data_IF_058182977144
#
_entry.id   IF_058182977144
#
_cell.length_a   1.000
_cell.length_b   1.000
_cell.length_c   1.000
_cell.angle_alpha   90.00
_cell.angle_beta   90.00
_cell.angle_gamma   90.00
#
_symmetry.space_group_name_H-M   'P 1'
#
loop_
_entity.id
_entity.type
_entity.pdbx_description
1 polymer ?
#
# COMPACT_ATOMS: atom_id res chain seq x y z
N UNK A 1 -12.94 6.11 3.18
CA UNK A 1 -11.41 6.46 3.38
C UNK A 1 -10.37 5.98 2.41
N UNK A 2 -8.68 6.57 2.85
CA UNK A 2 -7.95 6.15 1.82
C UNK A 2 -6.36 6.79 2.39
N UNK A 3 -5.50 6.17 1.80
CA UNK A 3 -4.06 6.71 2.23
C UNK A 3 -2.94 7.00 1.02
N UNK A 4 -2.93 7.88 0.88
CA UNK A 4 -1.60 7.94 -0.01
C UNK A 4 0.07 7.47 0.28
N UNK A 5 0.28 6.55 -0.58
CA UNK A 5 2.16 6.47 -0.93
C UNK A 5 2.61 7.20 -1.79
N UNK A 6 4.08 7.31 -1.58
CA UNK A 6 5.12 7.68 -2.70
C UNK A 6 6.34 6.95 -2.43
N UNK A 7 6.71 6.08 -3.38
CA UNK A 7 8.15 5.33 -2.74
C UNK A 7 8.78 5.93 -3.91
N UNK A 8 10.47 6.32 -3.47
CA UNK A 8 11.61 6.17 -4.46
C UNK A 8 11.55 5.12 -5.05
N UNK A 9 11.75 4.49 -6.46
CA UNK A 9 12.62 3.60 -6.87
C UNK A 9 14.16 3.40 -7.29
N UNK A 10 14.94 2.45 -7.26
CA UNK A 10 15.91 2.15 -7.46
C UNK A 10 16.28 2.33 -8.66
N UNK A 11 17.25 3.26 -9.26
CA UNK A 11 17.43 3.45 -10.71
C UNK A 11 18.66 2.27 -10.71
N UNK A 12 19.70 1.83 -9.98
CA UNK A 12 20.63 0.70 -10.21
C UNK A 12 21.37 0.15 -8.29
N UNK A 13 21.73 -0.43 -9.10
CA UNK A 13 22.60 -0.97 -7.50
C UNK A 13 23.78 -0.11 -6.85
N UNK A 14 24.01 0.58 -7.56
CA UNK A 14 25.07 1.56 -7.68
C UNK A 14 24.71 2.81 -7.55
N UNK A 15 23.73 2.89 -7.74
CA UNK A 15 23.38 4.45 -7.91
C UNK A 15 21.72 5.00 -7.04
N UNK A 16 21.32 4.13 -6.43
CA UNK A 16 20.34 3.74 -5.39
C UNK A 16 19.25 4.33 -5.85
N UNK A 17 18.93 5.48 -5.11
CA UNK A 17 17.02 5.86 -5.31
C UNK A 17 17.52 7.48 -6.37
N UNK A 18 18.77 7.60 -6.79
CA UNK A 18 19.42 8.79 -7.95
C UNK A 18 19.27 7.84 -8.88
N UNK A 19 19.54 8.36 -10.19
CA UNK A 19 19.70 8.12 -11.24
C UNK A 19 21.50 8.12 -11.56
N UNK A 20 22.17 7.60 -13.04
CA UNK A 20 23.29 7.64 -12.99
C UNK A 20 23.89 9.27 -14.05
N UNK A 21 22.78 10.05 -14.42
CA UNK A 21 23.08 11.56 -14.43
C UNK A 21 23.04 12.37 -13.24
N UNK A 22 22.97 11.70 -12.10
CA UNK A 22 22.74 12.50 -10.87
C UNK A 22 21.90 12.95 -10.13
N UNK A 23 20.91 13.43 -11.31
CA UNK A 23 19.66 14.17 -10.87
C UNK A 23 18.15 13.57 -10.82
N UNK A 24 18.42 13.13 -11.58
CA UNK A 24 16.81 12.15 -12.05
C UNK A 24 17.06 11.26 -10.80
N UNK A 25 15.29 10.96 -10.69
CA UNK A 25 15.07 10.01 -10.22
C UNK A 25 13.56 9.78 -10.35
N UNK A 26 13.22 8.01 -9.93
CA UNK A 26 12.35 7.58 -10.33
C UNK A 26 11.39 7.45 -9.02
N UNK A 27 10.33 7.26 -9.38
CA UNK A 27 8.79 6.74 -8.05
C UNK A 27 8.30 6.17 -8.46
N UNK A 28 7.41 5.68 -7.59
CA UNK A 28 5.86 5.10 -7.71
C UNK A 28 4.88 5.91 -6.49
N UNK A 29 3.79 6.38 -7.73
CA UNK A 29 2.03 7.13 -6.82
C UNK A 29 1.51 6.09 -6.56
N UNK A 30 0.87 6.22 -5.25
CA UNK A 30 0.03 5.03 -5.19
C UNK A 30 -1.32 5.79 -4.08
N UNK A 31 -2.22 5.42 -4.37
CA UNK A 31 -3.10 5.40 -3.47
C UNK A 31 -3.86 4.51 -2.72
N UNK A 32 -4.24 3.45 -2.01
CA UNK A 32 -5.31 2.67 -1.19
C UNK A 32 -6.26 3.44 -0.41
N UNK A 33 -7.80 2.90 -1.16
CA UNK A 33 -8.81 3.47 -0.36
C UNK A 33 -10.20 2.23 0.11
N UNK A 34 -10.83 2.43 1.37
CA UNK A 34 -11.68 1.55 1.21
C UNK A 34 -12.94 2.61 1.36
N UNK A 35 -13.96 1.90 0.02
CA UNK A 35 -15.26 2.20 0.28
C UNK A 35 -16.48 1.27 0.50
N UNK A 36 -17.00 2.21 1.57
CA UNK A 36 -18.26 0.81 2.70
C UNK A 36 -19.66 1.61 2.71
N UNK A 37 -20.47 0.21 2.49
CA UNK A 37 -21.79 0.74 2.45
C UNK A 37 -22.43 0.45 3.91
N UNK A 38 -23.73 0.52 4.02
CA UNK A 38 -24.24 0.44 5.41
C UNK A 38 -24.33 -1.26 5.90
N UNK A 39 -23.32 -1.89 5.16
CA UNK A 39 -23.11 -3.40 5.39
C UNK A 39 -21.44 -3.83 6.36
N UNK A 40 -20.96 -2.31 5.77
CA UNK A 40 -19.21 -2.68 6.28
C UNK A 40 -18.59 -2.34 5.16
N UNK A 41 -17.38 -2.55 4.82
CA UNK A 41 -16.81 -2.53 3.76
C UNK A 41 -17.19 -3.31 2.51
N UNK A 42 -17.53 -2.62 1.31
CA UNK A 42 -18.09 -2.74 -0.16
C UNK A 42 -16.80 -2.95 -0.95
N UNK A 43 -15.98 -2.32 -0.89
CA UNK A 43 -14.66 -2.63 -2.21
C UNK A 43 -13.98 -1.69 -1.91
N UNK A 44 -12.45 -2.41 -1.83
CA UNK A 44 -11.13 -2.29 -1.74
C UNK A 44 -10.80 -1.59 -2.94
N UNK A 45 -9.83 -0.68 -3.07
CA UNK A 45 -9.26 -0.60 -4.65
C UNK A 45 -7.84 0.06 -4.16
N UNK A 46 -6.87 -0.48 -5.16
CA UNK A 46 -5.27 0.24 -4.87
C UNK A 46 -5.00 0.47 -6.13
N UNK A 47 -4.25 1.94 -6.46
CA UNK A 47 -3.99 2.48 -7.23
C UNK A 47 -2.36 2.88 -7.45
N UNK A 48 -1.81 2.22 -8.09
CA UNK A 48 -0.21 2.64 -8.35
C UNK A 48 0.30 3.00 -9.52
N UNK A 49 0.84 3.75 -9.75
CA UNK A 49 1.00 4.46 -11.18
C UNK A 49 2.71 4.62 -10.82
N UNK A 50 3.77 3.93 -12.26
CA UNK A 50 4.60 3.53 -12.02
C UNK A 50 5.36 5.16 -13.04
N UNK A 51 6.50 5.65 -12.51
CA UNK A 51 7.11 6.33 -13.39
C UNK A 51 6.61 7.56 -13.72
N UNK A 52 5.36 8.16 -12.96
CA UNK A 52 4.72 9.27 -13.44
C UNK A 52 5.43 10.42 -14.00
N UNK A 53 5.45 11.25 -15.08
CA UNK A 53 5.70 11.77 -15.67
C UNK A 53 4.86 13.47 -15.38
N UNK A 54 5.61 14.18 -15.03
CA UNK A 54 5.18 15.51 -15.36
C UNK A 54 5.69 16.47 -13.50
N UNK A 55 5.61 17.41 -13.76
CA UNK A 55 6.01 18.69 -12.79
C UNK A 55 5.50 17.85 -10.98
N UNK A 56 4.73 16.92 -11.22
CA UNK A 56 4.13 17.22 -9.47
C UNK A 56 3.96 15.45 -8.84
N UNK A 57 5.06 15.87 -8.19
CA UNK A 57 5.86 14.43 -7.54
C UNK A 57 5.29 13.98 -6.03
N UNK A 58 3.80 14.41 -5.88
CA UNK A 58 3.63 13.87 -4.63
C UNK A 58 2.08 12.95 -5.06
N UNK A 59 2.30 11.55 -4.78
CA UNK A 59 1.43 10.71 -4.76
C UNK A 59 0.27 10.60 -4.66
N UNK A 60 -0.36 11.54 -3.80
CA UNK A 60 -1.71 12.02 -3.42
C UNK A 60 -2.00 12.93 -4.30
N UNK A 61 -1.40 13.73 -5.60
CA UNK A 61 -2.05 14.44 -6.42
C UNK A 61 -1.99 13.99 -7.44
N UNK A 62 -1.18 12.73 -7.85
CA UNK A 62 -1.56 11.77 -9.02
C UNK A 62 -2.56 10.38 -9.21
N UNK A 63 -2.23 9.51 -8.34
CA UNK A 63 -3.17 8.76 -7.47
C UNK A 63 -4.77 8.98 -7.17
N UNK A 64 -4.71 9.81 -6.34
CA UNK A 64 -6.27 10.33 -5.71
C UNK A 64 -6.93 10.26 -6.12
N UNK A 65 -6.59 11.19 -7.62
CA UNK A 65 -8.20 11.36 -8.52
C UNK A 65 -8.56 10.35 -9.58
N UNK A 66 -7.48 9.33 -9.75
CA UNK A 66 -7.49 7.89 -10.78
C UNK A 66 -8.44 7.10 -10.02
N UNK A 67 -8.06 7.21 -8.23
CA UNK A 67 -8.47 6.20 -7.35
C UNK A 67 -10.17 6.68 -7.28
N UNK A 68 -10.62 8.05 -7.21
CA UNK A 68 -11.96 8.45 -7.24
C UNK A 68 -12.71 7.64 -8.42
N UNK A 69 -12.29 8.19 -9.83
CA UNK A 69 -12.72 7.99 -11.08
C UNK A 69 -13.02 6.45 -11.07
N UNK A 70 -11.92 5.90 -10.48
CA UNK A 70 -12.06 4.20 -10.67
C UNK A 70 -13.20 3.50 -9.92
N UNK A 71 -12.66 4.06 -9.01
CA UNK A 71 -14.19 3.88 -7.17
C UNK A 71 -15.74 4.31 -7.90
N UNK A 72 -15.57 5.04 -8.32
CA UNK A 72 -17.13 5.55 -8.91
C UNK A 72 -17.68 5.12 -9.96
N UNK A 73 -16.95 4.47 -10.79
CA UNK A 73 -17.04 3.48 -12.23
C UNK A 73 -17.75 2.21 -11.54
N UNK A 74 -16.64 1.62 -10.78
CA UNK A 74 -16.75 0.16 -10.70
C UNK A 74 -18.02 0.24 -9.40
N UNK A 75 -18.72 1.26 -8.26
CA UNK A 75 -19.50 1.12 -7.97
C UNK A 75 -21.03 0.80 -8.42
N UNK A 76 -21.11 1.98 -9.55
CA UNK A 76 -22.07 1.72 -10.22
C UNK A 76 -22.10 0.40 -11.02
N UNK A 77 -21.01 0.02 -11.63
CA UNK A 77 -20.62 -1.45 -12.55
C UNK A 77 -21.20 -2.48 -11.48
N UNK A 78 -20.96 -2.30 -10.00
CA UNK A 78 -21.04 -3.81 -9.27
C UNK A 78 -22.37 -3.16 -8.35
N UNK A 79 -23.01 -2.47 -8.62
CA UNK A 79 -24.85 -1.77 -8.10
C UNK A 79 -24.12 -1.92 -6.42
N UNK A 80 -23.19 -1.45 -6.14
CA UNK A 80 -22.93 -1.23 -4.47
C UNK A 80 -23.70 0.23 -4.01
N UNK A 81 -24.68 -0.11 -3.32
CA UNK A 81 -25.53 1.44 -3.04
C UNK A 81 -24.74 2.28 -2.21
N UNK A 82 -24.75 3.81 -2.01
CA UNK A 82 -23.85 4.29 -1.27
C UNK A 82 -24.51 4.12 0.29
N UNK A 83 -23.21 4.33 1.05
CA UNK A 83 -23.91 4.64 2.16
C UNK A 83 -25.21 5.84 2.48
N UNK A 84 -25.52 5.48 3.55
CA UNK A 84 -26.48 6.58 4.31
C UNK A 84 -26.01 7.50 4.54
N UNK A 85 -25.88 8.86 4.92
CA UNK A 85 -25.21 9.92 5.18
C UNK A 85 -26.11 9.61 6.45
N UNK A 86 -24.76 10.14 7.62
CA UNK A 86 -25.14 9.84 8.93
C UNK A 86 -25.61 8.53 9.20
N UNK A 87 -25.16 7.51 8.58
CA UNK A 87 -25.27 6.37 9.51
C UNK A 87 -23.92 6.17 10.37
N UNK A 88 -24.36 5.03 11.70
CA UNK A 88 -22.85 5.37 12.67
C UNK A 88 -22.14 4.31 12.07
N UNK A 89 -20.69 5.13 11.85
CA UNK A 89 -19.79 3.95 11.37
C UNK A 89 -19.63 3.08 12.73
N UNK A 90 -19.92 2.02 12.59
CA UNK A 90 -19.91 0.85 13.93
C UNK A 90 -18.12 1.48 13.92
N UNK A 91 -17.63 0.96 15.18
CA UNK A 91 -16.74 1.70 15.91
C UNK A 91 -15.81 0.40 15.64
N UNK A 92 -15.14 0.12 14.17
CA UNK A 92 -14.13 -0.68 14.29
C UNK A 92 -13.38 -0.96 15.26
N UNK A 93 -12.79 -1.84 16.28
CA UNK A 93 -12.22 -2.40 16.82
C UNK A 93 -10.91 -2.20 16.08
N UNK A 94 -9.51 -1.78 17.01
CA UNK A 94 -8.39 -1.35 15.94
C UNK A 94 -7.86 -3.15 16.52
N UNK A 95 -7.27 -3.78 14.83
CA UNK A 95 -6.42 -5.19 15.38
C UNK A 95 -5.46 -4.57 16.32
N UNK A 96 -5.29 -5.63 17.37
CA UNK A 96 -4.33 -5.40 18.40
C UNK A 96 -3.10 -5.85 17.49
N UNK A 97 -2.27 -4.94 17.69
CA UNK A 97 -0.48 -5.60 16.57
C UNK A 97 -0.80 -7.07 17.47
N UNK A 98 -0.47 -8.39 16.37
CA UNK A 98 -0.13 -9.17 16.55
C UNK A 98 1.64 -9.20 17.09
N UNK A 99 1.78 -9.86 18.42
CA UNK A 99 3.23 -9.91 18.85
C UNK A 99 4.15 -10.71 17.87
N UNK A 100 4.99 -10.11 17.23
CA UNK A 100 5.68 -11.08 16.43
C UNK A 100 6.18 -12.42 17.14
N UNK A 101 5.78 -14.03 16.92
CA UNK A 101 6.29 -14.93 17.82
C UNK A 101 7.97 -14.72 17.87
N UNK A 102 8.33 -14.94 19.08
CA UNK A 102 9.90 -15.97 19.52
C UNK A 102 10.35 -16.45 18.55
N UNK A 103 11.70 -15.68 17.55
CA UNK A 103 12.16 -16.47 17.21
C UNK A 103 12.82 -17.46 17.85
N UNK A 104 12.88 -18.71 18.10
CA UNK A 104 14.00 -19.74 19.05
C UNK A 104 15.28 -19.73 17.95
N UNK A 105 15.89 -18.84 18.36
CA UNK A 105 17.24 -18.98 17.80
C UNK A 105 17.33 -21.34 17.88
N UNK A 106 17.39 -21.34 16.67
CA UNK A 106 18.30 -22.96 16.58
C UNK A 106 19.67 -23.19 16.70
N UNK A 107 19.14 -23.09 18.50
CA UNK A 107 21.01 -23.77 19.02
C UNK A 107 21.46 -24.91 17.93
N UNK A 108 22.39 -24.84 17.45
CA UNK A 108 23.05 -25.94 16.36
C UNK A 108 23.52 -26.75 16.84
N UNK A 109 23.07 -28.14 16.79
CA UNK A 109 23.43 -29.14 17.07
C UNK A 109 24.53 -29.72 16.49
N UNK A 110 25.51 -29.26 17.03
CA UNK A 110 27.18 -30.03 17.17
C UNK A 110 26.66 -31.40 17.07
N UNK A 111 27.00 -32.28 16.40
CA UNK A 111 26.97 -33.87 16.65
C UNK A 111 28.14 -33.87 15.43
N UNK A 112 28.50 -35.57 15.42
CA UNK A 112 29.44 -36.08 16.39
C UNK A 112 30.88 -35.89 15.95
N UNK A 113 31.98 -36.89 16.49
CA UNK A 113 32.84 -37.64 15.94
C UNK A 113 34.38 -36.76 15.95
N UNK A 114 35.51 -37.34 16.41
CA UNK A 114 35.73 -38.68 16.69
C UNK A 114 37.07 -38.73 15.75
N UNK A 115 38.20 -38.92 16.60
CA UNK A 115 39.46 -39.88 16.24
C UNK A 115 40.47 -38.87 15.38
N UNK A 116 41.47 -38.17 16.54
CA UNK A 116 43.01 -38.89 16.23
C UNK A 116 43.94 -38.02 16.66
#
# INVERSE_FOLDING_TARGET
>A
AGKTGTAWQPCSVEFGYRCEDGVSRHYSASFAGIVENDRGPALSVLVVIDDPQGQNYHGGTIAAPVFADLASYALRQLRIPPAVAGAPVERRVRAAAASPPPVELAQGDGDPGGDQ
#
